data_IF_430519234694
#
_entry.id   IF_430519234694
#
_cell.length_a   1.000
_cell.length_b   1.000
_cell.length_c   1.000
_cell.angle_alpha   90.00
_cell.angle_beta   90.00
_cell.angle_gamma   90.00
#
_symmetry.space_group_name_H-M   'P 1'
#
loop_
_entity.id
_entity.type
_entity.pdbx_description
1 polymer ?
#
# COMPACT_ATOMS: atom_id res chain seq x y z
N UNK A 1 -2.70 -5.20 -8.84
CA UNK A 1 -3.97 -4.71 -9.71
C UNK A 1 -3.76 -3.44 -9.70
N UNK A 2 -4.29 -2.65 -10.67
CA UNK A 2 -3.89 -1.12 -10.74
C UNK A 2 -4.74 -0.20 -11.86
N UNK A 3 -4.37 1.19 -11.78
CA UNK A 3 -4.95 1.85 -12.85
C UNK A 3 -5.94 1.03 -14.17
N UNK A 4 -6.81 1.07 -14.28
CA UNK A 4 -7.57 0.57 -15.53
C UNK A 4 -8.16 1.50 -16.53
N UNK A 5 -7.54 1.54 -17.81
CA UNK A 5 -8.66 2.38 -18.89
C UNK A 5 -10.05 1.79 -19.21
N UNK A 6 -11.11 2.76 -19.50
CA UNK A 6 -12.41 2.13 -20.34
C UNK A 6 -11.79 1.56 -21.78
N UNK A 7 -12.91 0.18 -22.57
CA UNK A 7 -12.22 0.01 -23.93
C UNK A 7 -13.60 0.65 -24.44
N UNK A 8 -13.42 1.00 -26.15
CA UNK A 8 -14.52 1.15 -26.81
C UNK A 8 -14.22 0.35 -28.27
N UNK A 9 -15.09 -1.10 -27.89
CA UNK A 9 -14.22 -2.10 -28.54
C UNK A 9 -12.82 -2.88 -28.67
N UNK A 10 -12.16 -2.84 -29.55
CA UNK A 10 -10.56 -3.04 -29.47
C UNK A 10 -9.44 -1.63 -28.78
N UNK A 11 -10.19 -0.44 -29.05
CA UNK A 11 -9.66 0.65 -28.90
C UNK A 11 -9.36 0.97 -27.37
N UNK A 12 -8.39 0.79 -26.57
CA UNK A 12 -8.21 1.71 -25.33
C UNK A 12 -8.68 2.97 -25.02
N UNK A 13 -9.38 4.24 -24.33
CA UNK A 13 -9.54 5.17 -24.21
C UNK A 13 -8.67 5.96 -23.45
N UNK A 14 -8.81 7.05 -23.05
CA UNK A 14 -7.95 8.02 -22.22
C UNK A 14 -9.31 8.17 -20.76
N UNK A 15 -10.56 7.32 -20.72
CA UNK A 15 -11.33 7.40 -19.82
C UNK A 15 -10.84 6.02 -18.49
N UNK A 16 -10.85 6.88 -17.20
CA UNK A 16 -10.61 5.56 -16.45
C UNK A 16 -11.85 4.78 -16.07
N UNK A 17 -11.57 3.46 -15.60
CA UNK A 17 -12.63 1.96 -15.40
C UNK A 17 -12.81 2.51 -13.77
N UNK A 18 -14.08 2.99 -13.09
CA UNK A 18 -13.95 3.66 -11.87
C UNK A 18 -13.75 2.25 -11.05
N UNK A 19 -13.55 2.63 -10.33
CA UNK A 19 -13.53 1.38 -8.75
C UNK A 19 -14.25 2.22 -7.67
N UNK A 20 -15.36 1.24 -7.03
CA UNK A 20 -16.43 1.72 -5.85
C UNK A 20 -17.32 2.29 -6.49
N UNK A 21 -17.56 2.63 -8.28
CA UNK A 21 -18.67 3.56 -8.25
C UNK A 21 -18.13 4.89 -8.54
N UNK A 22 -16.96 5.82 -8.27
CA UNK A 22 -16.14 6.74 -8.34
C UNK A 22 -14.93 7.00 -9.17
N UNK A 23 -14.92 8.00 -9.85
CA UNK A 23 -13.74 7.93 -11.46
C UNK A 23 -12.72 8.82 -10.32
N UNK A 24 -12.28 8.83 -9.01
CA UNK A 24 -11.57 9.05 -8.40
C UNK A 24 -10.62 7.70 -8.42
N UNK A 25 -9.01 7.81 -8.70
CA UNK A 25 -7.85 6.88 -8.48
C UNK A 25 -7.36 7.37 -6.90
N UNK A 26 -7.97 6.64 -5.64
CA UNK A 26 -7.12 7.42 -4.29
C UNK A 26 -6.01 6.88 -4.85
N UNK A 27 -5.29 7.61 -4.95
CA UNK A 27 -3.75 7.30 -5.29
C UNK A 27 -2.98 6.07 -4.67
N UNK A 28 -3.25 5.47 -3.33
CA UNK A 28 -3.09 4.75 -1.82
C UNK A 28 -4.23 3.61 -2.04
N UNK A 29 -5.38 4.17 -2.17
CA UNK A 29 -6.56 2.96 -2.08
C UNK A 29 -7.26 2.46 -3.00
N UNK A 30 -6.37 2.66 -4.11
CA UNK A 30 -6.74 1.92 -5.65
C UNK A 30 -6.71 0.06 -5.63
N UNK A 31 -5.70 0.18 -4.85
CA UNK A 31 -5.67 -1.29 -5.12
C UNK A 31 -6.63 -2.53 -4.61
N UNK A 32 -6.04 -1.59 -3.05
CA UNK A 32 -7.22 -2.22 -2.34
C UNK A 32 -9.00 -2.61 -3.07
N UNK A 33 -8.88 -1.13 -3.64
CA UNK A 33 -10.07 -1.35 -4.08
C UNK A 33 -10.47 -2.55 -5.29
N UNK A 34 -9.41 -2.70 -6.39
CA UNK A 34 -9.53 -3.61 -7.05
C UNK A 34 -9.39 -4.71 -6.83
N UNK A 35 -8.81 -5.64 -5.43
CA UNK A 35 -8.78 -6.50 -4.79
C UNK A 35 -9.87 -6.96 -4.45
N UNK A 36 -10.67 -5.79 -3.93
CA UNK A 36 -12.20 -6.03 -3.29
C UNK A 36 -13.47 -6.33 -4.22
N UNK A 37 -13.07 -5.37 -5.35
CA UNK A 37 -13.95 -6.14 -6.70
C UNK A 37 -13.69 -6.75 -7.13
N UNK A 38 -12.40 -7.09 -7.96
CA UNK A 38 -11.92 -7.64 -8.77
C UNK A 38 -11.98 -9.62 -8.31
N UNK A 39 -11.39 -9.75 -6.96
CA UNK A 39 -10.64 -11.06 -6.49
C UNK A 39 -12.06 -11.32 -5.50
N UNK A 40 -12.93 -10.38 -4.56
CA UNK A 40 -13.79 -10.80 -3.84
C UNK A 40 -15.04 -10.48 -3.47
N UNK A 41 -15.73 -9.63 -4.90
CA UNK A 41 -16.86 -8.89 -5.39
C UNK A 41 -17.54 -8.30 -4.86
N UNK A 42 -16.84 -7.83 -4.05
CA UNK A 42 -17.17 -6.16 -3.26
C UNK A 42 -17.95 -5.61 -3.96
N UNK A 43 -18.90 -4.56 -3.91
CA UNK A 43 -19.72 -3.36 -5.10
C UNK A 43 -19.46 -2.36 -4.02
N UNK A 44 -19.66 -1.16 -5.07
CA UNK A 44 -20.02 0.06 -4.81
C UNK A 44 -18.62 0.86 -3.52
N UNK A 45 -19.48 2.24 -3.46
CA UNK A 45 -18.24 2.37 -2.27
C UNK A 45 -17.37 1.35 -0.58
N UNK A 46 -18.10 0.08 -0.52
CA UNK A 46 -17.37 -0.69 0.27
C UNK A 46 -16.48 -1.10 -0.42
N UNK A 47 -15.84 -1.25 -1.57
CA UNK A 47 -14.32 -1.43 -1.96
C UNK A 47 -13.14 -0.73 -1.70
N UNK A 48 -13.42 0.29 -1.04
CA UNK A 48 -12.16 1.41 -0.57
C UNK A 48 -12.18 0.67 0.86
N UNK A 49 -12.71 -0.01 1.55
CA UNK A 49 -13.00 -0.08 2.91
C UNK A 49 -12.02 -1.59 3.15
N UNK A 50 -11.85 -1.44 4.28
CA UNK A 50 -10.72 -2.68 4.85
C UNK A 50 -12.37 -4.04 5.09
N UNK A 51 -12.10 -5.62 4.33
CA UNK A 51 -13.26 -6.32 4.12
C UNK A 51 -13.07 -6.63 5.56
N UNK A 52 -13.99 -8.18 5.98
CA UNK A 52 -13.36 -9.23 6.98
C UNK A 52 -12.94 -10.09 6.51
N UNK A 53 -11.92 -10.78 6.83
CA UNK A 53 -10.95 -11.53 7.19
C UNK A 53 -10.89 -12.65 5.88
N UNK A 54 -12.12 -13.05 5.87
CA UNK A 54 -12.10 -14.07 4.50
C UNK A 54 -12.34 -13.34 3.61
N UNK A 55 -12.31 -12.24 2.84
CA UNK A 55 -12.41 -11.56 2.15
C UNK A 55 -11.16 -10.66 1.95
N UNK A 56 -9.82 -11.14 2.42
CA UNK A 56 -8.67 -10.15 2.61
C UNK A 56 -7.82 -11.18 1.83
N UNK A 57 -6.41 -11.37 1.17
CA UNK A 57 -5.68 -11.87 0.51
C UNK A 57 -4.70 -12.64 1.83
N UNK A 58 -4.61 -13.73 1.93
CA UNK A 58 -3.56 -14.10 3.25
C UNK A 58 -2.03 -13.37 3.14
N UNK A 59 -2.24 -13.51 1.88
CA UNK A 59 -0.47 -13.01 0.89
C UNK A 59 -0.77 -11.39 0.31
N UNK A 60 0.58 -10.73 0.60
CA UNK A 60 0.02 -9.55 -0.07
C UNK A 60 1.88 -8.92 -0.37
N UNK A 61 2.30 -8.59 -1.26
CA UNK A 61 3.49 -8.14 -2.46
C UNK A 61 3.42 -7.30 -2.88
N UNK A 62 4.30 -5.97 -2.51
CA UNK A 62 4.45 -4.52 -2.91
C UNK A 62 5.98 -3.98 -2.90
N UNK A 63 5.88 -2.77 -3.68
CA UNK A 63 7.21 -2.13 -3.04
C UNK A 63 7.41 -0.58 -3.41
N UNK A 64 6.01 0.03 -3.36
CA UNK A 64 5.88 1.04 -3.34
C UNK A 64 4.59 1.68 -2.04
N UNK A 65 4.75 3.06 -1.95
CA UNK A 65 3.93 3.81 -1.18
C UNK A 65 2.04 3.40 -1.12
N UNK A 66 1.92 3.53 -2.66
CA UNK A 66 0.35 2.92 -3.04
C UNK A 66 0.09 1.95 -3.14
N UNK A 67 1.17 1.04 -2.52
CA UNK A 67 0.68 -0.58 -2.05
C UNK A 67 0.56 -0.56 -0.51
N UNK A 68 0.88 0.64 0.21
CA UNK A 68 0.34 0.20 1.85
C UNK A 68 -0.93 -0.29 2.52
N UNK A 69 -2.16 0.52 1.76
CA UNK A 69 -3.14 0.07 1.63
C UNK A 69 -3.65 -1.42 1.25
N UNK A 70 -3.09 -1.76 0.78
CA UNK A 70 -3.56 -3.30 0.22
C UNK A 70 -2.72 -4.66 0.71
N UNK A 71 -1.21 -3.75 1.55
CA UNK A 71 -0.75 -4.99 2.09
C UNK A 71 -0.83 -4.92 3.46
N UNK A 72 -1.25 -4.00 3.78
CA UNK A 72 -1.89 -4.21 5.35
C UNK A 72 -3.25 -5.00 5.82
N UNK A 73 -3.93 -4.68 4.34
CA UNK A 73 -4.99 -5.71 4.13
C UNK A 73 -4.57 -7.46 4.23
N UNK A 74 -3.52 -7.53 4.06
CA UNK A 74 -3.11 -9.18 4.03
C UNK A 74 -3.13 -9.70 5.73
N UNK A 75 -3.81 -10.84 5.69
CA UNK A 75 -4.03 -11.36 6.87
C UNK A 75 -3.10 -12.02 7.74
N UNK A 76 -2.27 -13.25 6.69
CA UNK A 76 -0.98 -13.45 7.06
C UNK A 76 0.06 -12.75 7.00
N UNK A 77 0.79 -13.03 5.63
CA UNK A 77 2.63 -12.66 5.01
C UNK A 77 2.74 -11.83 4.62
N UNK A 78 3.22 -10.48 4.57
CA UNK A 78 3.70 -8.85 3.85
C UNK A 78 4.82 -9.47 3.19
N UNK A 79 5.35 -9.10 1.77
CA UNK A 79 6.54 -9.10 1.68
C UNK A 79 6.78 -7.55 0.50
N UNK A 80 7.48 -6.57 1.35
CA UNK A 80 7.81 -5.94 0.23
C UNK A 80 9.28 -5.80 0.20
N UNK A 81 9.63 -4.86 -1.18
CA UNK A 81 10.67 -4.88 -2.24
C UNK A 81 11.45 -3.23 -1.42
N UNK A 82 11.74 -3.13 -1.24
CA UNK A 82 12.93 -2.03 -0.50
C UNK A 82 13.33 -0.80 -1.50
N UNK A 83 12.54 0.08 -2.10
CA UNK A 83 12.81 0.86 -3.17
C UNK A 83 13.58 2.28 -2.50
N UNK A 84 13.38 2.39 -0.90
CA UNK A 84 13.29 3.69 -0.08
C UNK A 84 12.40 4.55 0.14
N UNK A 85 11.18 3.65 0.39
CA UNK A 85 9.61 4.70 0.25
C UNK A 85 9.28 4.72 1.64
N UNK A 86 9.32 6.01 1.68
CA UNK A 86 9.37 6.33 3.79
C UNK A 86 7.87 5.87 4.21
N UNK A 87 6.55 5.63 3.47
CA UNK A 87 5.68 5.20 3.83
C UNK A 87 5.57 3.85 4.51
N UNK A 88 5.65 3.39 3.24
CA UNK A 88 6.01 1.65 3.41
C UNK A 88 6.90 1.19 3.80
N UNK A 89 8.34 2.01 4.04
CA UNK A 89 9.34 1.27 5.00
C UNK A 89 9.06 1.32 6.70
N UNK A 90 8.33 2.89 7.11
CA UNK A 90 7.83 3.03 8.13
C UNK A 90 7.06 2.00 8.35
N UNK A 91 5.94 1.62 7.81
CA UNK A 91 4.77 0.14 8.09
C UNK A 91 5.98 -0.79 8.16
N UNK A 92 6.25 -1.17 7.08
CA UNK A 92 6.56 -2.73 7.36
C UNK A 92 7.97 -2.35 8.11
N UNK A 93 8.60 -1.64 8.74
CA UNK A 93 9.81 -1.74 9.85
C UNK A 93 9.47 -1.95 11.54
N UNK A 94 7.99 -1.15 11.18
CA UNK A 94 7.48 -0.77 12.48
C UNK A 94 6.78 -2.77 12.59
N UNK A 95 6.63 -3.27 12.08
CA UNK A 95 6.03 -4.56 11.81
C UNK A 95 5.46 -4.78 13.18
N UNK A 96 4.46 -4.33 13.98
CA UNK A 96 3.81 -4.20 14.92
C UNK A 96 3.42 -5.82 15.23
N UNK A 97 2.52 -6.44 14.21
CA UNK A 97 2.40 -8.01 14.39
C UNK A 97 2.97 -9.11 13.53
N UNK A 98 4.46 -8.70 13.22
CA UNK A 98 5.69 -9.45 13.30
C UNK A 98 5.63 -10.28 11.99
N UNK A 99 4.54 -9.75 11.22
CA UNK A 99 4.34 -10.50 10.00
C UNK A 99 4.90 -9.63 8.22
N UNK A 100 5.88 -8.97 8.49
CA UNK A 100 6.21 -8.11 7.17
C UNK A 100 7.71 -8.88 7.09
N UNK A 101 7.62 -9.09 5.71
CA UNK A 101 9.01 -9.64 5.19
C UNK A 101 9.78 -8.25 4.02
N UNK A 102 10.41 -7.86 4.64
CA UNK A 102 11.35 -6.67 4.16
C UNK A 102 12.97 -7.15 3.18
N UNK A 103 12.32 -7.39 1.52
CA UNK A 103 14.03 -7.77 0.75
C UNK A 103 14.21 -6.17 0.17
N UNK A 104 15.49 -6.19 -0.39
CA UNK A 104 16.31 -5.70 -1.47
C UNK A 104 15.73 -5.93 -2.75
N UNK A 105 15.53 -4.98 -3.56
CA UNK A 105 15.13 -5.56 -5.06
C UNK A 105 16.42 -6.41 -5.30
N UNK A 106 16.05 -7.10 -5.86
CA UNK A 106 16.72 -8.47 -6.99
C UNK A 106 18.10 -7.90 -7.53
N UNK A 107 17.96 -7.22 -8.49
CA UNK A 107 18.51 -6.41 -9.68
C UNK A 107 18.86 -5.36 -9.28
N UNK A 108 19.79 -4.75 -9.04
CA UNK A 108 20.54 -3.33 -9.01
C UNK A 108 19.78 -2.52 -7.52
N UNK A 109 19.82 -3.04 -6.64
CA UNK A 109 19.61 -2.39 -4.87
C UNK A 109 19.93 -0.73 -4.91
N UNK A 110 18.56 -0.44 -4.58
CA UNK A 110 19.21 0.96 -3.80
C UNK A 110 20.06 1.01 -3.02
N UNK A 111 20.99 1.37 -2.58
CA UNK A 111 21.75 1.85 -1.68
C UNK A 111 21.16 1.49 -0.18
N UNK A 112 21.61 1.22 0.66
CA UNK A 112 21.19 0.80 2.18
C UNK A 112 20.79 2.72 2.27
N UNK A 113 19.39 2.91 3.09
CA UNK A 113 18.93 4.17 3.34
C UNK A 113 20.01 4.41 4.51
N UNK A 114 21.29 5.02 5.15
CA UNK A 114 21.85 5.44 5.90
C UNK A 114 21.62 6.68 6.99
N UNK A 115 20.37 7.60 7.14
CA UNK A 115 19.17 7.83 7.60
C UNK A 115 18.41 7.03 7.81
N UNK A 116 17.75 7.31 9.25
CA UNK A 116 16.81 7.51 9.34
C UNK A 116 15.61 7.31 8.51
N UNK A 117 14.26 6.24 8.11
CA UNK A 117 13.09 6.71 7.58
C UNK A 117 11.90 7.76 9.14
N UNK A 118 11.79 8.57 7.96
CA UNK A 118 11.49 9.89 9.45
C UNK A 118 9.92 9.09 9.93
N UNK A 119 9.32 8.55 10.01
CA UNK A 119 8.30 8.06 10.68
C UNK A 119 7.68 8.66 11.38
N UNK A 120 8.25 9.28 12.28
CA UNK A 120 7.63 10.10 13.41
C UNK A 120 7.07 11.64 13.00
N UNK A 121 7.52 12.34 11.55
CA UNK A 121 7.08 13.49 11.01
C UNK A 121 6.52 13.44 9.80
N UNK A 122 7.12 12.13 8.99
CA UNK A 122 6.90 12.08 6.90
C UNK A 122 6.56 10.65 6.92
N UNK A 123 6.07 10.03 8.11
CA UNK A 123 6.08 8.05 8.08
C UNK A 123 4.53 7.98 7.16
N UNK A 124 3.66 8.80 7.06
CA UNK A 124 1.86 8.79 6.21
C UNK A 124 1.61 9.65 5.30
N UNK A 125 1.40 9.42 4.23
CA UNK A 125 0.80 10.51 3.08
C UNK A 125 -0.63 10.60 3.15
N UNK A 126 -1.22 11.68 3.25
CA UNK A 126 -2.36 11.99 3.86
C UNK A 126 -3.04 12.65 2.41
N UNK A 127 -4.54 12.02 2.40
CA UNK A 127 -5.65 12.03 1.07
C UNK A 127 -5.18 13.31 0.46
N UNK A 128 -4.45 14.31 0.81
CA UNK A 128 -4.12 15.77 0.44
C UNK A 128 -3.00 15.73 -0.48
N UNK A 129 -1.96 14.44 -0.06
CA UNK A 129 -0.59 14.18 -0.79
C UNK A 129 0.36 14.89 0.10
N UNK A 130 0.15 15.30 1.45
CA UNK A 130 1.25 15.61 2.66
C UNK A 130 1.49 14.60 2.97
N UNK A 131 2.47 15.01 3.81
CA UNK A 131 3.23 14.03 4.81
C UNK A 131 3.09 14.46 5.93
N UNK A 132 2.93 13.27 6.74
CA UNK A 132 2.37 13.36 8.51
C UNK A 132 2.58 12.10 9.41
N UNK A 133 2.72 12.36 10.70
CA UNK A 133 3.35 11.05 11.46
C UNK A 133 2.80 9.81 10.97
N UNK A 134 3.02 8.75 11.07
CA UNK A 134 2.79 7.29 10.81
C UNK A 134 2.40 7.04 12.50
N UNK A 135 0.77 6.37 12.56
CA UNK A 135 0.56 6.31 13.51
C UNK A 135 -0.10 4.52 13.84
N UNK A 136 0.35 3.81 14.69
CA UNK A 136 -0.10 2.48 15.15
C UNK A 136 -1.87 2.60 15.13
N UNK A 137 -2.14 1.48 15.08
CA UNK A 137 -3.95 1.26 15.66
C UNK A 137 -4.47 1.36 16.89
N UNK A 138 -3.34 2.29 17.85
CA UNK A 138 -3.59 2.49 18.82
C UNK A 138 -3.58 3.87 19.18
N UNK A 139 -3.07 4.91 18.39
CA UNK A 139 -2.72 5.92 17.78
C UNK A 139 -1.56 6.59 18.32
N UNK A 140 -0.33 5.54 19.26
CA UNK A 140 1.11 6.16 19.16
C UNK A 140 1.72 6.08 17.98
N UNK A 141 2.32 7.57 18.14
CA UNK A 141 2.97 7.46 16.80
C UNK A 141 4.72 6.58 16.49
N UNK A 142 4.60 6.08 15.29
CA UNK A 142 5.64 5.34 14.98
C UNK A 142 7.06 6.11 15.43
N UNK A 143 7.83 5.76 16.02
CA UNK A 143 9.35 6.47 15.95
C UNK A 143 9.68 6.27 14.37
N UNK A 144 11.06 6.67 14.11
CA UNK A 144 11.89 6.89 12.70
C UNK A 144 12.43 5.29 12.83
N UNK A 145 12.52 4.96 11.57
CA UNK A 145 13.12 3.41 11.94
C UNK A 145 13.83 3.10 10.43
N UNK A 146 15.10 2.40 11.17
CA UNK A 146 16.70 2.39 10.27
C UNK A 146 16.05 1.18 9.18
N UNK A 147 16.89 1.45 7.82
CA UNK A 147 16.93 0.23 7.14
C UNK A 147 18.43 -1.18 7.28
N UNK A 148 17.29 -1.91 7.45
CA UNK A 148 17.97 -3.19 7.65
C UNK A 148 18.94 -3.81 6.73
N UNK A 149 18.50 -3.69 5.48
CA UNK A 149 18.90 -4.67 4.17
C UNK A 149 19.64 -4.24 3.60
N UNK A 150 20.02 -4.28 2.42
CA UNK A 150 21.40 -4.07 1.18
C UNK A 150 21.11 -4.50 0.31
#
# INVERSE_FOLDING_TARGET
MGVRTERDGDVLTSKLVPCGGETAIPYIEGKRCRVNEDVFGVKGPAAFEQQAEPKRAAFGAGDSDTDVTFLTDATALRLVLNRNKTELMCTAYDNADGRWLVNPMFIDPKKKQGDPYDCATEGYIEPSGKDAPLHRADGSVVPDQRDAVS
#
